data_IF_056584595749
#
_entry.id   IF_056584595749
#
_cell.length_a   1.000
_cell.length_b   1.000
_cell.length_c   1.000
_cell.angle_alpha   90.00
_cell.angle_beta   90.00
_cell.angle_gamma   90.00
#
_symmetry.space_group_name_H-M   'P 1'
#
loop_
_entity.id
_entity.type
_entity.pdbx_description
1 polymer ?
#
# COMPACT_ATOMS: atom_id res chain seq x y z
N UNK A 1 -9.88 -5.84 -1.88
CA UNK A 1 -8.63 -5.32 -2.65
C UNK A 1 -7.17 -5.00 -1.69
N UNK A 2 -6.04 -5.09 -2.29
CA UNK A 2 -4.77 -5.85 -1.93
C UNK A 2 -4.00 -4.64 -1.44
N UNK A 3 -4.66 -3.38 -1.10
CA UNK A 3 -4.31 -1.71 -0.57
C UNK A 3 -3.57 -1.89 0.33
N UNK A 4 -4.57 -2.63 1.75
CA UNK A 4 -4.43 -3.04 2.82
C UNK A 4 -3.30 -3.63 3.29
N UNK A 5 -3.25 -4.70 2.41
CA UNK A 5 -2.08 -5.76 2.77
C UNK A 5 -0.77 -4.87 3.23
N UNK A 6 -0.17 -5.47 4.49
CA UNK A 6 1.01 -5.17 4.68
C UNK A 6 2.50 -5.66 4.03
N UNK A 7 3.40 -5.14 4.03
CA UNK A 7 4.82 -5.14 2.64
C UNK A 7 5.61 -5.24 3.74
N UNK A 8 6.93 -5.91 4.05
CA UNK A 8 7.97 -5.51 4.40
C UNK A 8 8.87 -4.83 3.82
N UNK A 9 10.08 -3.69 4.40
CA UNK A 9 10.77 -3.05 4.40
C UNK A 9 12.07 -4.04 4.45
N UNK A 10 13.01 -3.96 3.42
CA UNK A 10 14.70 -4.50 3.65
C UNK A 10 14.82 -3.04 3.57
N UNK A 11 16.18 -2.94 4.72
CA UNK A 11 17.35 -1.84 3.95
C UNK A 11 17.99 -1.96 3.20
N UNK A 12 18.43 -0.82 2.58
CA UNK A 12 19.26 -0.64 1.51
C UNK A 12 19.79 0.76 2.12
N UNK A 13 21.17 0.65 0.97
CA UNK A 13 21.95 1.82 1.36
C UNK A 13 20.96 3.38 0.50
N UNK A 14 21.22 4.47 1.34
CA UNK A 14 20.40 5.35 1.60
C UNK A 14 18.72 5.27 2.11
N UNK A 15 18.23 3.90 2.62
CA UNK A 15 17.04 3.86 3.46
C UNK A 15 16.72 2.69 3.12
N UNK A 16 15.69 2.49 2.44
CA UNK A 16 14.60 0.98 2.91
C UNK A 16 14.33 1.03 1.24
N UNK A 17 13.78 -0.50 0.51
CA UNK A 17 12.92 -0.56 -0.57
C UNK A 17 11.98 -1.77 -0.14
N UNK A 18 11.16 -1.81 -1.05
CA UNK A 18 9.94 -2.97 -0.66
C UNK A 18 10.69 -4.43 -0.79
N UNK A 19 9.99 -5.35 -0.43
CA UNK A 19 10.53 -6.78 -0.06
C UNK A 19 9.54 -7.41 -0.37
N UNK A 20 8.57 -7.74 0.10
CA UNK A 20 7.44 -9.09 0.08
C UNK A 20 6.21 -8.74 1.25
N UNK A 21 5.10 -9.05 0.67
CA UNK A 21 3.81 -8.81 1.81
C UNK A 21 4.28 -9.53 2.66
N UNK A 22 3.85 -8.90 4.13
CA UNK A 22 3.85 -9.84 5.44
C UNK A 22 3.19 -10.54 5.66
N UNK A 23 3.30 -12.18 6.09
CA UNK A 23 2.78 -13.26 5.98
C UNK A 23 2.37 -13.54 7.53
N UNK A 24 1.66 -14.43 7.78
CA UNK A 24 1.28 -15.09 9.00
C UNK A 24 2.37 -15.21 9.57
N UNK A 25 3.13 -16.34 8.92
CA UNK A 25 4.28 -16.90 9.34
C UNK A 25 5.77 -16.17 9.78
N UNK A 26 5.44 -15.05 9.64
CA UNK A 26 6.25 -13.79 9.28
C UNK A 26 6.39 -13.15 11.41
N UNK A 27 5.09 -13.03 11.73
CA UNK A 27 4.65 -12.69 12.98
C UNK A 27 4.62 -13.76 14.12
N UNK A 28 3.75 -14.58 13.94
CA UNK A 28 3.82 -15.70 14.94
C UNK A 28 3.18 -16.90 14.28
N UNK A 29 2.57 -17.92 14.68
CA UNK A 29 1.57 -19.31 14.04
C UNK A 29 0.31 -19.29 14.87
N UNK A 30 -0.18 -17.88 15.45
CA UNK A 30 -1.60 -17.89 16.61
C UNK A 30 -2.09 -17.11 15.33
N UNK A 31 -2.31 -16.65 14.37
CA UNK A 31 -3.27 -15.71 13.94
C UNK A 31 -4.38 -16.54 13.45
N UNK A 32 -4.76 -16.80 13.97
CA UNK A 32 -5.87 -17.52 13.72
C UNK A 32 -6.25 -18.73 12.72
N UNK A 33 -5.23 -18.92 11.86
CA UNK A 33 -5.39 -19.19 10.98
C UNK A 33 -4.45 -20.83 10.84
N UNK A 34 -5.27 -21.93 10.87
CA UNK A 34 -4.70 -23.44 11.06
C UNK A 34 -3.34 -23.81 9.61
N UNK A 35 -4.09 -23.31 8.84
CA UNK A 35 -3.89 -23.61 7.46
C UNK A 35 -2.83 -22.59 6.44
N UNK A 36 -1.50 -22.80 6.47
CA UNK A 36 -0.70 -22.14 5.11
C UNK A 36 -0.41 -21.08 5.44
N UNK A 37 0.02 -20.60 6.54
CA UNK A 37 0.35 -19.33 7.59
C UNK A 37 1.26 -18.67 6.38
N UNK A 38 2.03 -19.13 5.76
CA UNK A 38 3.38 -18.88 4.86
C UNK A 38 2.33 -18.19 3.72
N UNK A 39 1.36 -18.44 3.68
CA UNK A 39 0.50 -17.81 2.13
C UNK A 39 -0.25 -16.83 2.53
N UNK A 40 -0.80 -16.71 3.86
CA UNK A 40 -1.90 -15.73 4.60
C UNK A 40 -1.01 -14.21 4.77
N UNK A 41 -1.66 -13.41 3.79
CA UNK A 41 -1.46 -11.79 3.58
C UNK A 41 -1.86 -11.36 4.74
N UNK A 42 -1.50 -10.62 5.50
CA UNK A 42 -1.67 -9.42 6.43
C UNK A 42 -2.32 -8.10 6.53
N UNK A 43 -2.86 -7.85 7.36
CA UNK A 43 -3.59 -6.43 6.91
C UNK A 43 -3.34 -6.18 8.85
N UNK A 44 -3.70 -5.13 8.79
CA UNK A 44 -4.01 -4.25 10.40
C UNK A 44 -5.16 -4.01 10.57
N UNK A 45 -6.18 -4.42 11.74
CA UNK A 45 -7.23 -3.99 11.83
C UNK A 45 -7.47 -2.92 13.00
N UNK A 46 -7.95 -1.88 12.48
CA UNK A 46 -8.70 -0.73 13.08
C UNK A 46 -9.27 -1.37 14.73
N UNK A 47 -10.13 -1.98 14.58
CA UNK A 47 -10.79 -2.56 15.73
C UNK A 47 -10.50 -3.17 16.47
N UNK A 48 -9.70 -4.49 16.02
CA UNK A 48 -8.61 -4.77 17.44
C UNK A 48 -7.48 -4.12 17.92
N UNK A 49 -7.10 -3.15 16.71
CA UNK A 49 -5.75 -2.60 16.71
C UNK A 49 -4.65 -3.56 16.74
N UNK A 50 -4.93 -4.42 15.64
CA UNK A 50 -3.56 -5.70 15.39
C UNK A 50 -3.43 -6.18 14.51
N UNK A 51 -2.68 -7.00 14.09
CA UNK A 51 -2.40 -7.74 12.46
C UNK A 51 -3.57 -8.93 12.80
N UNK A 52 -3.88 -9.29 11.84
CA UNK A 52 -4.73 -10.18 11.92
C UNK A 52 -4.54 -10.67 9.93
N UNK A 53 -4.98 -11.92 9.27
CA UNK A 53 -5.73 -12.80 8.61
C UNK A 53 -6.51 -12.56 8.03
N UNK A 54 -6.75 -11.70 6.88
CA UNK A 54 -8.51 -11.84 6.59
C UNK A 54 -8.54 -13.03 6.62
N UNK A 55 -9.76 -13.72 6.26
CA UNK A 55 -10.69 -14.33 5.47
C UNK A 55 -10.58 -14.17 3.88
N UNK A 56 -9.95 -14.91 2.93
CA UNK A 56 -9.84 -14.99 1.71
C UNK A 56 -11.51 -14.67 0.86
N UNK A 57 -11.72 -13.61 0.32
CA UNK A 57 -12.79 -13.17 -0.59
C UNK A 57 -13.67 -14.29 -0.79
N UNK A 58 -13.33 -14.92 -1.92
CA UNK A 58 -13.96 -15.96 -2.68
C UNK A 58 -14.72 -17.06 -2.28
N UNK A 59 -14.28 -17.15 -0.64
CA UNK A 59 -15.78 -17.83 0.16
C UNK A 59 -17.17 -17.08 -0.29
N UNK A 60 -17.36 -15.85 -0.16
CA UNK A 60 -18.53 -15.17 -0.21
C UNK A 60 -19.09 -14.96 -1.48
N UNK A 61 -18.36 -14.95 -2.31
CA UNK A 61 -18.93 -14.70 -3.55
C UNK A 61 -19.93 -15.28 -4.26
N UNK A 62 -20.46 -16.67 -3.61
CA UNK A 62 -21.38 -17.66 -4.40
C UNK A 62 -22.50 -17.42 -3.06
N UNK A 63 -22.64 -16.45 -1.84
CA UNK A 63 -23.33 -16.73 -0.97
C UNK A 63 -24.68 -16.00 -1.41
N UNK A 64 -24.35 -14.83 -2.09
CA UNK A 64 -25.58 -14.26 -2.24
C UNK A 64 -25.21 -14.08 -3.89
N UNK A 65 -25.86 -13.43 -5.24
CA UNK A 65 -25.87 -13.25 -6.19
C UNK A 65 -26.07 -11.74 -6.49
N UNK A 66 -24.93 -11.32 -7.11
CA UNK A 66 -24.50 -9.81 -7.34
C UNK A 66 -23.83 -9.02 -6.07
N UNK A 67 -23.30 -9.83 -4.94
CA UNK A 67 -22.36 -9.49 -3.95
C UNK A 67 -21.14 -9.59 -3.56
N UNK A 68 -20.48 -8.78 -3.66
CA UNK A 68 -18.98 -9.66 -4.21
C UNK A 68 -18.52 -8.98 -2.32
N UNK A 69 -17.65 -9.40 -1.81
CA UNK A 69 -16.65 -9.41 -0.43
C UNK A 69 -16.88 -8.25 0.39
N UNK A 70 -18.34 -8.01 0.66
CA UNK A 70 -18.81 -7.16 1.29
C UNK A 70 -18.04 -7.24 2.85
N UNK A 71 -18.16 -8.37 3.27
CA UNK A 71 -17.60 -8.73 4.49
C UNK A 71 -16.36 -8.85 4.55
N UNK A 72 -15.66 -7.86 5.58
CA UNK A 72 -14.38 -8.62 5.86
C UNK A 72 -14.56 -8.84 7.36
N UNK A 73 -13.69 -10.41 7.02
CA UNK A 73 -13.84 -10.92 8.16
C UNK A 73 -12.79 -11.74 8.77
N UNK A 74 -11.82 -11.75 10.06
CA UNK A 74 -11.16 -12.89 10.10
C UNK A 74 -11.10 -13.59 11.56
N UNK A 75 -10.91 -14.63 11.47
CA UNK A 75 -11.39 -15.71 12.33
C UNK A 75 -12.87 -15.60 12.89
N UNK A 76 -13.73 -15.63 11.73
CA UNK A 76 -15.51 -15.14 11.80
C UNK A 76 -15.52 -13.83 12.84
N UNK A 77 -14.42 -13.21 12.55
CA UNK A 77 -14.91 -11.59 13.49
C UNK A 77 -14.96 -10.20 12.36
N UNK A 78 -15.96 -9.44 11.99
CA UNK A 78 -15.70 -8.31 11.47
C UNK A 78 -14.75 -7.54 11.79
N UNK A 79 -13.90 -7.00 10.83
CA UNK A 79 -13.22 -6.38 10.89
C UNK A 79 -12.76 -5.09 9.91
N UNK A 80 -11.93 -3.96 10.59
CA UNK A 80 -11.59 -2.61 9.60
C UNK A 80 -10.46 -2.71 9.39
N UNK A 81 -10.42 -2.66 7.84
CA UNK A 81 -8.91 -2.92 7.43
C UNK A 81 -8.49 -1.33 7.34
N UNK A 82 -7.26 -1.62 7.80
CA UNK A 82 -6.48 0.32 7.89
C UNK A 82 -6.05 0.17 6.52
N UNK A 83 -5.95 1.31 5.69
CA UNK A 83 -5.80 1.85 4.37
C UNK A 83 -3.98 2.13 4.26
N UNK A 84 -4.23 3.24 5.46
CA UNK A 84 -2.93 3.56 5.63
C UNK A 84 -2.71 3.63 7.22
N UNK A 85 -1.36 3.57 7.50
CA UNK A 85 -0.79 3.83 8.55
C UNK A 85 -0.90 5.26 9.20
N UNK A 86 -0.71 6.21 8.08
CA UNK A 86 -0.71 7.41 8.12
C UNK A 86 -1.09 8.26 9.55
N UNK A 87 -0.80 8.61 10.44
CA UNK A 87 -1.39 9.17 11.64
C UNK A 87 -1.56 8.46 12.80
N UNK A 88 -0.81 6.85 12.56
CA UNK A 88 -0.86 5.76 13.43
C UNK A 88 0.41 5.28 13.42
N UNK A 89 1.60 5.86 12.60
CA UNK A 89 2.54 5.17 12.30
C UNK A 89 3.81 5.22 13.71
N UNK A 90 4.86 4.72 13.65
CA UNK A 90 5.74 4.58 14.61
C UNK A 90 7.02 5.60 14.40
N UNK A 91 6.97 5.45 13.06
CA UNK A 91 8.00 6.38 12.18
C UNK A 91 7.85 6.91 10.60
N UNK A 92 8.65 7.72 9.93
CA UNK A 92 8.68 7.93 8.76
C UNK A 92 9.99 7.42 8.46
N UNK A 93 10.06 6.55 7.45
CA UNK A 93 11.55 6.40 6.87
C UNK A 93 11.66 6.41 5.08
N UNK A 94 12.51 6.81 4.70
CA UNK A 94 12.87 6.58 3.52
C UNK A 94 12.79 5.90 2.39
N UNK A 95 11.96 5.51 1.42
CA UNK A 95 11.83 4.50 0.80
C UNK A 95 12.29 4.87 -0.87
N UNK A 96 13.22 3.87 -0.92
CA UNK A 96 13.32 4.26 -2.42
C UNK A 96 12.56 3.42 -3.90
N UNK A 97 12.15 4.14 -4.74
CA UNK A 97 11.30 3.74 -5.93
C UNK A 97 12.15 3.77 -7.06
N UNK A 98 11.84 3.14 -8.34
CA UNK A 98 12.51 3.22 -9.52
C UNK A 98 11.67 4.33 -10.07
N UNK A 99 12.64 4.75 -10.98
CA UNK A 99 12.01 6.12 -11.48
C UNK A 99 10.81 5.85 -12.51
N UNK A 100 10.63 6.23 -13.52
CA UNK A 100 9.67 5.96 -14.14
C UNK A 100 9.94 5.56 -15.66
N UNK A 101 11.46 6.34 -16.10
CA UNK A 101 12.70 6.17 -17.42
C UNK A 101 13.49 5.51 -16.98
N UNK A 102 13.35 4.14 -17.56
CA UNK A 102 14.23 2.89 -17.49
C UNK A 102 15.74 2.96 -17.55
N UNK A 103 16.14 4.36 -17.75
CA UNK A 103 17.47 4.88 -18.64
C UNK A 103 18.10 5.73 -16.87
N UNK A 104 17.22 5.43 -16.05
CA UNK A 104 17.46 5.91 -15.15
C UNK A 104 18.20 4.98 -13.87
N UNK A 105 18.93 4.70 -13.24
CA UNK A 105 19.73 3.64 -12.35
C UNK A 105 19.60 3.91 -10.79
N UNK A 106 19.45 5.67 -10.30
CA UNK A 106 19.29 6.18 -8.90
C UNK A 106 17.60 5.79 -9.21
N UNK A 107 17.23 5.10 -7.33
CA UNK A 107 16.03 5.08 -7.00
C UNK A 107 15.81 6.80 -6.38
N UNK A 108 14.23 7.13 -6.73
CA UNK A 108 13.79 8.11 -6.12
C UNK A 108 13.31 8.28 -4.43
N UNK A 109 13.93 8.58 -3.77
CA UNK A 109 13.37 8.41 -2.08
C UNK A 109 12.50 9.23 -2.18
N UNK A 110 11.25 8.74 -0.95
CA UNK A 110 10.17 9.60 -0.77
C UNK A 110 9.98 8.72 0.48
N UNK A 111 9.24 9.37 1.50
CA UNK A 111 9.26 9.00 2.72
C UNK A 111 7.86 8.21 3.27
N UNK A 112 7.85 7.43 4.12
CA UNK A 112 6.56 6.59 3.88
C UNK A 112 6.00 6.61 5.84
N UNK A 113 4.71 6.39 5.73
CA UNK A 113 4.79 6.10 7.05
C UNK A 113 5.00 4.28 7.08
N UNK A 114 5.70 4.03 8.66
CA UNK A 114 5.91 2.70 8.90
C UNK A 114 5.84 1.90 10.57
N UNK A 115 5.27 0.57 10.45
CA UNK A 115 5.16 0.25 11.60
C UNK A 115 6.34 -0.27 12.06
N UNK A 116 6.72 -0.42 13.51
CA UNK A 116 8.02 -1.26 13.61
C UNK A 116 7.23 -3.07 14.43
N UNK A 117 7.67 -3.97 13.93
CA UNK A 117 6.60 -5.02 13.88
C UNK A 117 8.17 -5.76 14.48
N UNK A 118 7.79 -7.21 15.62
CA UNK A 118 8.60 -8.03 15.64
C UNK A 118 7.86 -9.59 15.26
N UNK A 119 8.89 -10.15 14.17
CA UNK A 119 8.87 -11.21 13.48
C UNK A 119 9.08 -12.42 15.10
N UNK A 120 8.34 -13.46 14.22
CA UNK A 120 8.29 -15.19 14.89
C UNK A 120 9.75 -15.20 15.48
N UNK A 121 11.20 -14.36 15.48
CA UNK A 121 12.08 -14.84 15.64
C UNK A 121 12.67 -13.61 16.66
N UNK A 122 11.33 -12.48 17.51
CA UNK A 122 11.45 -11.47 18.05
C UNK A 122 13.05 -10.12 17.17
N UNK A 123 12.88 -10.38 15.69
CA UNK A 123 13.81 -9.16 15.07
C UNK A 123 12.76 -8.72 14.68
N UNK A 124 13.67 -7.23 14.53
CA UNK A 124 12.47 -5.75 14.41
C UNK A 124 12.01 -5.62 12.73
N UNK A 125 11.29 -5.96 12.33
CA UNK A 125 10.74 -5.54 10.97
C UNK A 125 10.13 -3.98 10.56
N UNK A 126 10.06 -3.29 9.44
CA UNK A 126 9.49 -2.38 9.53
C UNK A 126 8.09 -3.00 8.10
N UNK A 127 7.05 -2.48 8.33
CA UNK A 127 6.07 -2.85 7.43
C UNK A 127 5.40 -1.50 7.06
N UNK A 128 4.91 -1.42 5.95
CA UNK A 128 3.75 -0.39 5.79
C UNK A 128 2.64 -0.87 4.91
N UNK A 129 1.85 -0.38 4.61
CA UNK A 129 0.85 -1.08 3.70
C UNK A 129 0.56 -0.88 2.34
N UNK A 130 0.56 -1.42 1.11
CA UNK A 130 0.16 -1.53 -0.67
C UNK A 130 -0.18 -0.15 -0.60
N UNK A 131 -1.41 0.52 -0.08
CA UNK A 131 -1.77 1.94 -0.18
C UNK A 131 -0.56 3.19 0.06
N UNK A 132 -0.15 2.80 0.77
CA UNK A 132 0.91 3.60 1.47
C UNK A 132 2.78 4.00 0.33
N UNK A 133 2.96 2.67 -0.11
CA UNK A 133 3.71 2.57 -1.13
C UNK A 133 3.07 3.07 -2.70
N UNK A 134 2.24 2.78 -3.02
CA UNK A 134 1.88 3.32 -4.06
C UNK A 134 1.51 4.38 -4.21
N UNK A 135 0.95 5.11 -3.32
CA UNK A 135 1.47 6.39 -3.57
C UNK A 135 2.23 7.21 -3.25
N UNK A 136 3.00 6.68 -2.40
CA UNK A 136 4.49 7.12 -2.65
C UNK A 136 5.37 7.14 -3.92
N UNK A 137 5.13 5.96 -4.39
CA UNK A 137 5.46 5.61 -5.95
C UNK A 137 4.55 6.15 -6.68
N UNK A 138 4.03 6.41 -6.58
CA UNK A 138 3.28 8.02 -7.91
C UNK A 138 3.48 9.28 -7.06
N UNK A 139 4.46 9.47 -6.32
CA UNK A 139 4.95 11.11 -6.00
C UNK A 139 3.84 12.15 -5.02
N UNK A 140 2.53 11.16 -4.67
CA UNK A 140 1.49 11.58 -4.14
C UNK A 140 1.58 12.62 -3.02
N UNK A 141 1.43 13.92 -2.99
CA UNK A 141 2.11 14.77 -2.03
C UNK A 141 0.80 14.31 -0.52
N UNK A 142 1.36 13.85 0.17
CA UNK A 142 0.74 13.81 1.76
C UNK A 142 1.53 14.93 2.65
N UNK A 143 2.62 15.74 2.51
CA UNK A 143 3.24 16.24 3.45
C UNK A 143 3.97 15.75 3.77
N UNK A 144 4.29 14.46 3.78
CA UNK A 144 5.54 13.80 4.18
C UNK A 144 7.02 14.02 3.63
N UNK A 145 7.67 14.59 2.46
CA UNK A 145 7.90 15.34 1.83
C UNK A 145 8.83 13.59 0.94
N UNK A 146 10.10 14.01 0.22
CA UNK A 146 10.92 13.43 -0.61
C UNK A 146 10.85 13.88 -2.17
N UNK A 147 11.42 13.15 -2.59
CA UNK A 147 12.31 13.77 -4.37
C UNK A 147 11.32 13.52 -5.49
N UNK A 148 10.72 14.45 -6.46
CA UNK A 148 10.11 14.21 -7.29
C UNK A 148 8.64 14.55 -6.96
N UNK A 149 7.78 14.76 -5.74
CA UNK A 149 6.96 14.45 -5.07
C UNK A 149 5.93 16.05 -5.87
N UNK A 150 4.80 15.46 -6.36
CA UNK A 150 3.95 16.50 -7.48
C UNK A 150 3.40 17.53 -6.18
N UNK A 151 3.48 18.90 -6.51
CA UNK A 151 2.43 19.99 -5.73
C UNK A 151 1.17 20.08 -6.16
N UNK A 152 1.19 19.78 -8.15
CA UNK A 152 -0.51 19.87 -7.96
C UNK A 152 -0.78 19.08 -9.16
N UNK A 153 -1.71 18.28 -9.89
CA UNK A 153 -2.20 18.28 -11.77
C UNK A 153 -1.34 18.75 -12.67
N UNK A 154 -0.74 19.96 -12.46
CA UNK A 154 -0.78 20.86 -13.44
C UNK A 154 0.84 20.90 -13.12
N UNK A 155 1.77 19.90 -12.49
CA UNK A 155 2.98 20.09 -11.70
C UNK A 155 3.26 19.25 -13.15
N UNK A 156 3.86 20.05 -14.37
CA UNK A 156 4.62 18.37 -15.62
C UNK A 156 5.67 18.47 -16.13
N UNK A 157 6.08 18.66 -14.40
CA UNK A 157 7.71 18.41 -14.62
C UNK A 157 7.99 17.26 -13.83
N UNK A 158 6.93 16.43 -12.96
CA UNK A 158 6.95 15.58 -12.15
C UNK A 158 6.28 14.04 -12.77
N UNK A 159 6.72 13.39 -12.97
CA UNK A 159 5.80 12.38 -13.16
C UNK A 159 4.69 11.65 -12.89
N UNK A 160 3.89 11.15 -13.55
CA UNK A 160 2.35 10.70 -13.33
C UNK A 160 1.27 11.47 -12.84
N UNK A 161 2.06 13.03 -13.43
CA UNK A 161 0.60 14.16 -13.20
C UNK A 161 0.20 14.32 -14.31
N UNK A 162 -1.22 14.77 -14.20
CA UNK A 162 -1.82 14.49 -15.57
C UNK A 162 -1.24 15.45 -16.49
N UNK A 163 -0.99 16.60 -16.28
CA UNK A 163 -0.15 17.30 -17.16
C UNK A 163 1.25 16.58 -17.78
N UNK A 164 2.01 15.87 -17.23
CA UNK A 164 2.83 15.00 -17.33
C UNK A 164 2.73 14.25 -18.35
N UNK A 165 1.59 13.56 -18.45
CA UNK A 165 1.05 12.41 -18.78
C UNK A 165 0.30 13.02 -20.58
N UNK A 166 -0.30 14.49 -20.18
CA UNK A 166 -0.44 15.35 -21.72
C UNK A 166 1.14 15.74 -23.04
N UNK A 167 2.08 15.62 -22.01
CA UNK A 167 3.37 16.00 -22.82
C UNK A 167 3.48 14.84 -23.25
N UNK A 168 3.23 13.49 -22.77
CA UNK A 168 3.82 12.30 -23.50
C UNK A 168 2.70 11.84 -24.54
N UNK A 169 1.38 11.78 -24.06
CA UNK A 169 0.26 11.08 -24.76
C UNK A 169 -0.55 12.19 -25.68
N UNK A 170 -0.26 13.57 -25.28
CA UNK A 170 -1.16 13.89 -26.38
C UNK A 170 -2.84 14.40 -25.82
N UNK A 171 -3.14 13.82 -24.73
CA UNK A 171 -4.56 13.65 -24.44
C UNK A 171 -4.48 14.64 -23.29
N UNK A 172 -5.42 15.33 -23.35
CA UNK A 172 -5.90 16.87 -22.49
C UNK A 172 -5.61 16.66 -20.70
N UNK A 173 -4.79 16.99 -20.54
CA UNK A 173 -5.07 16.62 -19.05
C UNK A 173 -6.04 16.74 -17.81
N UNK A 174 -7.14 17.31 -18.47
CA UNK A 174 -8.46 18.21 -17.86
C UNK A 174 -9.42 17.02 -18.57
N UNK A 175 -9.41 16.07 -19.64
CA UNK A 175 -9.53 14.87 -19.98
C UNK A 175 -9.33 13.60 -19.06
N UNK A 176 -8.12 13.63 -18.63
CA UNK A 176 -7.28 12.68 -18.00
C UNK A 176 -8.12 12.73 -16.31
N UNK A 177 -8.31 14.18 -15.78
CA UNK A 177 -8.46 14.18 -14.39
C UNK A 177 -9.77 14.31 -14.68
N UNK A 178 -11.04 14.78 -15.50
CA UNK A 178 -12.35 13.73 -15.62
C UNK A 178 -12.30 12.51 -15.90
N UNK A 179 -12.14 11.69 -16.46
CA UNK A 179 -11.93 10.39 -16.42
C UNK A 179 -11.32 9.60 -15.16
N UNK A 180 -10.16 10.25 -14.39
CA UNK A 180 -10.46 9.94 -13.58
C UNK A 180 -11.24 10.07 -12.59
N UNK A 181 -11.95 10.89 -12.14
CA UNK A 181 -13.10 11.34 -11.10
C UNK A 181 -14.07 10.49 -11.70
N UNK A 182 -14.86 10.47 -12.87
CA UNK A 182 -16.20 10.08 -12.90
C UNK A 182 -15.55 8.35 -12.52
N UNK A 183 -14.62 8.19 -12.87
CA UNK A 183 -14.07 6.67 -12.76
C UNK A 183 -14.02 6.22 -10.99
N UNK A 184 -14.13 7.17 -10.50
CA UNK A 184 -13.82 6.90 -8.79
C UNK A 184 -15.33 6.92 -8.57
N UNK A 185 -16.22 7.93 -8.95
CA UNK A 185 -17.44 7.97 -8.47
C UNK A 185 -18.58 7.20 -9.26
N UNK A 186 -18.11 5.94 -9.94
CA UNK A 186 -18.68 4.81 -10.59
C UNK A 186 -18.34 3.54 -10.03
N UNK A 187 -17.19 3.52 -9.20
CA UNK A 187 -16.45 2.41 -8.72
C UNK A 187 -16.92 1.65 -8.03
#
# INVERSE_FOLDING_TARGET
TDMPIQVILRKHEGGFVSDRCLRASDLNENLGEKNNPEWKTIVYDNKSKSFVAPNGSIGFRWGEEGKWNLLHQSGGQEIDQELSCLGNQDELVSVGFPHFTPNESDLLWRNVPVRKVKNAKNEEMYVTSVFDLQVANYGIDRGLGGENVAQSYSDSSVAYTPAWAEKITGVKAADIERTGREFADNA
#
